data_IF_993068710180
#
_entry.id   IF_993068710180
#
_cell.length_a   1.000
_cell.length_b   1.000
_cell.length_c   1.000
_cell.angle_alpha   90.00
_cell.angle_beta   90.00
_cell.angle_gamma   90.00
#
_symmetry.space_group_name_H-M   'P 1'
#
loop_
_entity.id
_entity.type
_entity.pdbx_description
1 polymer ?
#
# COMPACT_ATOMS: atom_id res chain seq x y z
N UNK A 1 1.49 26.83 4.69
CA UNK A 1 0.89 25.57 5.19
C UNK A 1 1.79 24.91 6.55
N UNK A 2 1.49 25.01 8.04
CA UNK A 2 2.40 23.98 8.70
C UNK A 2 2.70 23.00 8.39
N UNK A 3 4.06 21.74 9.02
CA UNK A 3 4.55 21.29 8.72
C UNK A 3 3.35 19.93 9.09
N UNK A 4 2.60 20.23 10.36
CA UNK A 4 1.57 19.38 10.40
C UNK A 4 0.40 19.24 9.32
N UNK A 5 0.17 20.17 9.02
CA UNK A 5 -1.02 20.30 8.00
C UNK A 5 -0.52 19.79 6.59
N UNK A 6 1.01 19.75 6.20
CA UNK A 6 1.53 19.01 5.46
C UNK A 6 1.48 17.54 5.28
N UNK A 7 1.74 17.00 6.19
CA UNK A 7 1.72 16.06 7.06
C UNK A 7 0.51 15.02 6.94
N UNK A 8 -0.78 15.68 7.18
CA UNK A 8 -1.87 15.45 6.96
C UNK A 8 -2.54 15.13 5.75
N UNK A 9 -2.09 16.26 4.82
CA UNK A 9 -2.54 15.93 3.64
C UNK A 9 -1.95 14.98 2.57
N UNK A 10 -0.61 14.32 2.91
CA UNK A 10 0.21 13.21 2.54
C UNK A 10 -0.29 12.47 2.88
N UNK A 11 -0.58 12.35 4.48
CA UNK A 11 -1.45 11.22 4.86
C UNK A 11 -2.21 10.57 4.16
N UNK A 12 -3.01 11.73 4.06
CA UNK A 12 -5.32 11.35 3.89
C UNK A 12 -4.70 11.23 1.93
N UNK A 13 -3.74 11.78 1.55
CA UNK A 13 -3.25 11.08 0.07
C UNK A 13 -3.23 9.95 -0.21
N UNK A 14 -2.49 9.28 0.84
CA UNK A 14 -1.87 7.96 0.42
C UNK A 14 -2.79 7.37 0.99
N UNK A 15 -3.93 7.18 2.28
CA UNK A 15 -4.83 6.68 2.13
C UNK A 15 -5.47 6.31 1.15
N UNK A 16 -6.25 7.17 0.34
CA UNK A 16 -7.04 7.51 -0.45
C UNK A 16 -6.15 6.77 -1.64
N UNK A 17 -5.01 6.98 -1.86
CA UNK A 17 -4.24 6.27 -2.76
C UNK A 17 -4.07 4.28 -2.93
N UNK A 18 -3.98 4.39 -1.48
CA UNK A 18 -3.59 2.69 -0.98
C UNK A 18 -5.47 1.89 -1.31
N UNK A 19 -6.16 2.86 -0.77
CA UNK A 19 -8.01 2.37 -0.81
C UNK A 19 -8.10 2.57 -1.78
N UNK A 20 -7.99 3.19 -3.12
CA UNK A 20 -7.89 2.93 -4.71
C UNK A 20 -7.34 1.61 -5.03
N UNK A 21 -5.86 1.42 -5.09
CA UNK A 21 -5.72 0.39 -5.34
C UNK A 21 -5.84 -1.03 -5.04
N UNK A 22 -6.50 -0.74 -3.87
CA UNK A 22 -7.29 -2.12 -3.52
C UNK A 22 -8.19 -2.59 -5.11
N UNK A 23 -8.78 -1.86 -5.22
CA UNK A 23 -9.62 -1.82 -6.55
C UNK A 23 -9.39 -2.21 -7.61
N UNK A 24 -8.08 -1.71 -8.12
CA UNK A 24 -7.44 -1.91 -8.85
C UNK A 24 -7.00 -3.47 -9.22
N UNK A 25 -6.16 -3.67 -8.14
CA UNK A 25 -5.97 -5.33 -7.88
C UNK A 25 -7.23 -6.24 -7.34
N UNK A 26 -8.25 -5.94 -6.99
CA UNK A 26 -9.46 -6.88 -6.96
C UNK A 26 -10.17 -6.25 -7.46
N UNK A 27 -10.52 -6.18 -8.85
CA UNK A 27 -12.06 -5.79 -9.14
C UNK A 27 -13.49 -6.36 -8.87
N UNK A 28 -13.06 -7.46 -8.65
CA UNK A 28 -14.34 -8.18 -8.70
C UNK A 28 -14.30 -8.90 -6.92
N UNK A 29 -13.47 -8.65 -6.54
CA UNK A 29 -13.26 -9.04 -4.82
C UNK A 29 -14.12 -8.24 -3.59
N UNK A 30 -14.91 -8.52 -2.77
CA UNK A 30 -14.97 -7.79 -1.24
C UNK A 30 -14.07 -7.57 -0.66
N UNK A 31 -13.13 -6.63 -0.03
CA UNK A 31 -12.14 -6.58 0.30
C UNK A 31 -12.96 -6.10 1.99
N UNK A 32 -12.22 -6.52 3.53
CA UNK A 32 -12.45 -6.19 4.32
C UNK A 32 -11.75 -5.42 5.26
N UNK A 33 -12.64 -3.96 4.89
CA UNK A 33 -11.89 -2.90 5.40
C UNK A 33 -12.43 -2.64 7.30
N UNK A 34 -12.41 -3.71 7.77
CA UNK A 34 -13.34 -3.42 9.42
C UNK A 34 -14.56 -2.59 9.22
N UNK A 35 -14.85 -3.20 10.73
CA UNK A 35 -16.13 -3.02 11.03
C UNK A 35 -16.91 -1.90 10.43
N UNK A 36 -16.05 -0.76 10.62
CA UNK A 36 -16.56 0.90 10.36
C UNK A 36 -17.01 0.97 9.09
N UNK A 37 -15.66 0.81 7.87
CA UNK A 37 -15.81 0.73 6.54
C UNK A 37 -17.04 0.12 5.79
N UNK A 38 -16.97 -1.44 6.43
CA UNK A 38 -18.12 -2.25 6.14
C UNK A 38 -19.26 -2.13 6.18
N UNK A 39 -19.52 -1.46 7.13
CA UNK A 39 -20.80 -1.12 7.58
C UNK A 39 -21.40 0.03 6.52
N UNK A 40 -20.68 1.13 6.26
CA UNK A 40 -20.57 1.88 5.18
C UNK A 40 -21.06 1.78 4.09
N UNK A 41 -20.13 0.55 3.80
CA UNK A 41 -20.51 0.09 2.50
C UNK A 41 -21.96 -1.13 2.19
N UNK A 42 -22.57 -0.95 3.33
CA UNK A 42 -23.84 -1.84 3.73
C UNK A 42 -23.60 -3.23 3.65
N UNK A 43 -22.42 -3.48 4.34
CA UNK A 43 -21.95 -5.39 4.57
C UNK A 43 -22.43 -5.40 6.05
N UNK A 44 -23.66 -6.40 5.53
CA UNK A 44 -24.06 -6.37 7.12
C UNK A 44 -24.12 -7.71 8.03
N UNK A 45 -23.63 -7.96 9.10
CA UNK A 45 -23.58 -8.93 10.02
C UNK A 45 -23.13 -10.62 9.60
N UNK A 46 -23.22 -10.71 8.29
CA UNK A 46 -22.65 -12.37 8.53
C UNK A 46 -20.97 -11.92 8.13
N UNK A 47 -20.62 -11.15 7.67
CA UNK A 47 -19.10 -10.90 7.72
C UNK A 47 -17.99 -10.58 9.11
N UNK A 48 -19.11 -9.64 9.84
CA UNK A 48 -18.49 -8.98 10.87
C UNK A 48 -18.08 -9.97 11.96
N UNK A 49 -17.55 -11.38 12.14
CA UNK A 49 -17.10 -11.76 12.53
C UNK A 49 -15.58 -11.96 12.96
N UNK A 50 -15.04 -11.99 11.55
CA UNK A 50 -13.56 -11.52 11.71
C UNK A 50 -13.21 -9.86 11.73
N UNK A 51 -14.27 -8.83 11.17
CA UNK A 51 -14.11 -7.36 10.95
C UNK A 51 -14.08 -6.44 12.16
N UNK A 52 -14.71 -7.76 13.03
CA UNK A 52 -14.78 -6.89 14.58
C UNK A 52 -12.88 -6.05 15.35
N UNK A 53 -12.12 -6.72 14.83
CA UNK A 53 -10.62 -6.80 15.17
C UNK A 53 -10.03 -5.78 14.29
N UNK A 54 -9.25 -4.46 14.49
CA UNK A 54 -8.83 -4.00 13.82
C UNK A 54 -7.72 -4.38 12.88
N UNK A 55 -6.89 -5.40 13.49
CA UNK A 55 -5.65 -6.11 13.03
C UNK A 55 -6.53 -7.17 11.80
N UNK A 56 -5.32 -7.23 11.01
CA UNK A 56 -5.66 -8.12 9.58
C UNK A 56 -6.89 -7.40 8.42
N UNK A 57 -7.52 -6.09 8.86
CA UNK A 57 -8.09 -5.48 8.22
C UNK A 57 -7.48 -4.90 7.16
N UNK A 58 -8.05 -4.36 5.59
CA UNK A 58 -7.36 -2.97 5.01
C UNK A 58 -6.97 -2.20 5.63
N UNK A 59 -8.27 -1.54 6.30
CA UNK A 59 -7.94 -0.38 6.80
C UNK A 59 -6.72 0.02 7.73
N UNK A 60 -6.30 -1.49 8.91
CA UNK A 60 -4.92 -1.38 9.38
C UNK A 60 -4.00 -1.15 8.74
N UNK A 61 -4.01 -2.12 7.32
CA UNK A 61 -2.73 -1.67 6.35
C UNK A 61 -2.70 -0.25 5.59
N UNK A 62 -3.92 0.53 6.08
CA UNK A 62 -3.99 1.28 4.87
C UNK A 62 -3.42 2.72 5.49
N UNK A 63 -3.89 2.58 6.37
CA UNK A 63 -3.42 3.52 7.69
C UNK A 63 -2.07 3.04 8.66
N UNK A 64 -1.71 2.14 8.97
CA UNK A 64 -0.14 1.91 8.76
C UNK A 64 0.76 2.23 8.48
N UNK A 65 0.59 1.82 6.53
CA UNK A 65 1.16 1.97 5.70
C UNK A 65 1.17 3.14 5.24
N UNK A 66 0.15 4.22 5.23
CA UNK A 66 -0.13 5.30 4.82
C UNK A 66 0.61 6.40 5.74
N UNK A 67 0.24 5.94 7.16
CA UNK A 67 1.40 6.85 8.58
C UNK A 67 2.51 6.76 7.92
N UNK A 68 3.43 5.43 8.25
CA UNK A 68 4.84 5.47 8.42
C UNK A 68 5.51 6.18 6.61
N UNK A 69 4.48 5.85 5.63
CA UNK A 69 5.00 6.84 4.42
C UNK A 69 5.24 8.13 4.68
N UNK A 70 4.08 8.93 5.07
CA UNK A 70 4.06 10.25 4.84
C UNK A 70 4.91 10.53 6.24
N UNK A 71 5.60 10.04 7.36
CA UNK A 71 6.52 9.93 7.83
C UNK A 71 7.80 9.93 7.11
N UNK A 72 8.54 9.19 6.20
CA UNK A 72 9.33 8.95 5.85
C UNK A 72 9.58 9.59 4.43
N UNK A 73 8.16 10.12 3.93
CA UNK A 73 8.18 11.17 2.80
C UNK A 73 8.51 12.45 3.28
N UNK A 74 8.14 13.08 4.31
CA UNK A 74 8.56 14.22 4.69
C UNK A 74 10.43 14.40 5.56
N UNK A 75 10.66 13.39 6.15
CA UNK A 75 12.01 13.08 6.83
C UNK A 75 12.82 13.21 5.15
N UNK A 76 12.83 12.72 4.18
CA UNK A 76 13.45 12.57 3.31
C UNK A 76 13.57 14.33 2.48
N UNK A 77 12.03 14.75 2.10
CA UNK A 77 12.14 16.13 1.49
C UNK A 77 13.32 17.22 2.85
N UNK A 78 13.27 16.70 4.19
CA UNK A 78 13.76 17.96 5.26
C UNK A 78 15.39 17.59 4.67
N UNK A 79 15.72 15.96 4.20
CA UNK A 79 17.19 15.95 4.43
C UNK A 79 17.29 16.23 3.06
N UNK A 80 16.85 16.21 1.68
CA UNK A 80 17.20 17.10 0.73
C UNK A 80 17.36 17.93 0.46
N UNK A 81 16.60 19.14 1.39
CA UNK A 81 16.39 20.18 1.62
C UNK A 81 17.37 20.96 2.09
N UNK A 82 17.78 19.89 3.49
CA UNK A 82 19.13 20.14 4.10
C UNK A 82 20.65 20.33 3.36
N UNK A 83 20.84 19.49 1.93
CA UNK A 83 21.61 18.82 1.34
C UNK A 83 21.98 19.67 0.15
N UNK A 84 20.70 19.63 -0.49
CA UNK A 84 21.10 20.63 -1.98
C UNK A 84 20.50 22.06 -1.81
N UNK A 85 20.26 22.74 -0.34
CA UNK A 85 19.90 24.10 -0.19
C UNK A 85 18.89 24.90 -0.88
N UNK A 86 17.85 23.35 -1.32
CA UNK A 86 17.04 23.73 -2.05
C UNK A 86 15.57 22.96 -2.81
N UNK A 87 14.50 23.44 -2.65
CA UNK A 87 13.27 22.58 -2.59
C UNK A 87 13.55 21.44 -3.34
N UNK A 88 13.21 20.66 -3.27
CA UNK A 88 13.40 19.17 -4.17
C UNK A 88 12.17 19.33 -5.09
N UNK A 89 12.33 19.42 -6.47
CA UNK A 89 11.65 18.96 -7.74
C UNK A 89 12.19 17.53 -8.51
N UNK A 90 11.29 16.45 -7.64
CA UNK A 90 11.59 14.96 -8.36
C UNK A 90 11.66 15.19 -9.48
N UNK A 91 11.27 15.70 -10.13
CA UNK A 91 10.90 15.75 -12.07
C UNK A 91 12.48 15.90 -12.25
N UNK A 92 13.07 17.60 -11.76
CA UNK A 92 14.55 17.57 -12.33
C UNK A 92 15.70 17.13 -11.68
N UNK A 93 15.31 15.82 -10.84
CA UNK A 93 16.12 15.27 -9.89
C UNK A 93 16.08 13.98 -10.21
N UNK A 94 16.25 13.10 -11.20
CA UNK A 94 15.64 11.99 -11.21
C UNK A 94 16.47 10.99 -9.90
N UNK A 95 17.80 10.76 -10.29
CA UNK A 95 19.01 10.10 -9.02
C UNK A 95 17.96 10.21 -7.50
N UNK A 96 17.54 11.97 -7.28
CA UNK A 96 17.14 12.06 -5.93
C UNK A 96 15.74 11.62 -5.81
N UNK A 97 14.84 11.44 -6.90
CA UNK A 97 13.62 11.09 -7.12
C UNK A 97 13.81 9.16 -7.25
N UNK A 98 14.60 8.56 -7.69
CA UNK A 98 14.77 6.96 -7.60
C UNK A 98 14.99 7.14 -6.10
N UNK A 99 16.36 7.77 -5.11
CA UNK A 99 16.90 7.22 -4.07
C UNK A 99 15.16 7.40 -3.40
N UNK A 100 14.62 8.62 -2.89
CA UNK A 100 13.15 8.41 -2.40
C UNK A 100 12.50 7.79 -2.62
N UNK A 101 12.10 7.41 -3.75
CA UNK A 101 11.06 6.26 -4.67
C UNK A 101 11.66 4.86 -3.75
N UNK A 102 12.71 4.95 -4.09
CA UNK A 102 13.26 3.69 -3.57
C UNK A 102 13.74 3.30 -1.58
N UNK A 103 13.95 4.11 -1.48
CA UNK A 103 14.90 4.43 0.11
C UNK A 103 13.77 4.46 0.86
N UNK A 104 13.16 6.05 0.89
CA UNK A 104 12.18 6.14 1.71
C UNK A 104 10.56 5.71 1.53
N UNK A 105 10.30 4.99 0.64
CA UNK A 105 9.43 3.95 0.41
C UNK A 105 9.37 3.13 0.90
N UNK A 106 10.53 2.11 0.67
CA UNK A 106 11.07 0.74 1.19
C UNK A 106 11.23 1.01 2.68
N UNK A 107 11.85 1.97 3.31
CA UNK A 107 11.68 2.33 4.87
C UNK A 107 10.50 2.46 5.40
N UNK A 108 9.61 3.54 4.66
CA UNK A 108 8.51 3.48 5.48
C UNK A 108 7.07 2.05 5.17
N UNK A 109 7.13 1.25 4.62
CA UNK A 109 6.84 -0.15 3.99
C UNK A 109 7.46 -0.77 5.58
N UNK A 110 8.50 -1.08 5.74
CA UNK A 110 9.36 -1.85 6.52
C UNK A 110 9.33 -1.56 7.64
N UNK A 111 8.72 -0.20 8.44
CA UNK A 111 8.81 0.23 9.73
C UNK A 111 7.10 0.24 9.73
N UNK A 112 6.62 -0.25 8.94
CA UNK A 112 4.88 -0.55 9.00
C UNK A 112 5.21 -2.60 9.17
N UNK A 113 5.88 -2.88 8.36
CA UNK A 113 5.73 -4.47 8.31
C UNK A 113 6.73 -4.97 9.80
N UNK A 114 7.28 -3.89 10.05
CA UNK A 114 8.17 -3.97 11.73
C UNK A 114 6.65 -4.05 12.51
N UNK A 115 6.01 -3.04 12.76
CA UNK A 115 5.21 -2.72 13.47
C UNK A 115 4.03 -4.31 13.43
N UNK A 116 3.92 -4.58 12.36
CA UNK A 116 2.17 -5.76 12.07
C UNK A 116 3.07 -6.96 12.62
N UNK A 117 4.17 -6.72 12.57
CA UNK A 117 4.72 -8.13 12.67
C UNK A 117 5.38 -8.52 14.13
N UNK A 118 5.53 -7.39 15.22
CA UNK A 118 5.94 -7.02 16.49
C UNK A 118 4.19 -6.79 17.61
N UNK A 119 3.75 -6.30 16.89
CA UNK A 119 2.30 -5.70 17.89
C UNK A 119 1.09 -6.77 17.31
N UNK A 120 0.57 -6.81 16.06
CA UNK A 120 -0.15 -7.41 15.60
C UNK A 120 -0.20 -8.51 16.23
N UNK A 121 -1.44 -9.11 17.36
CA UNK A 121 -1.89 -10.34 17.63
C UNK A 121 -1.70 -11.70 16.97
N UNK A 122 -2.18 -11.80 15.29
CA UNK A 122 -2.25 -12.55 14.15
C UNK A 122 -0.89 -13.35 14.47
N UNK A 123 0.23 -12.59 14.43
CA UNK A 123 1.52 -13.33 14.11
C UNK A 123 2.31 -13.90 15.81
N UNK A 124 2.07 -15.23 15.87
CA UNK A 124 3.04 -15.89 16.91
C UNK A 124 4.01 -15.46 17.26
N UNK A 125 4.14 -15.20 19.08
CA UNK A 125 5.35 -14.73 19.23
C UNK A 125 7.08 -15.20 18.08
N UNK A 126 6.97 -16.66 18.03
CA UNK A 126 8.34 -17.27 17.63
C UNK A 126 8.26 -17.10 16.07
N UNK A 127 6.86 -16.55 15.44
CA UNK A 127 7.30 -16.21 13.95
C UNK A 127 7.26 -14.90 13.19
N UNK A 128 7.36 -14.26 14.72
CA UNK A 128 7.15 -12.38 14.48
C UNK A 128 8.40 -12.19 13.44
N UNK A 129 9.75 -12.33 14.02
CA UNK A 129 10.91 -12.03 13.21
C UNK A 129 10.88 -12.92 11.32
N UNK A 130 10.25 -13.63 11.18
CA UNK A 130 10.13 -14.58 9.89
C UNK A 130 9.63 -13.17 9.27
N UNK A 131 7.48 -13.42 9.96
CA UNK A 131 6.64 -12.33 9.30
C UNK A 131 7.66 -11.02 8.69
N UNK A 132 8.35 -10.53 9.89
CA UNK A 132 9.35 -9.27 9.48
C UNK A 132 10.47 -9.11 8.14
N UNK A 133 10.63 -10.36 8.10
CA UNK A 133 12.10 -10.84 7.21
C UNK A 133 11.40 -10.57 5.43
N UNK A 134 9.92 -11.88 5.59
CA UNK A 134 9.44 -11.84 4.34
C UNK A 134 8.65 -10.54 4.07
N UNK A 135 7.71 -10.02 4.66
CA UNK A 135 7.33 -8.66 4.51
C UNK A 135 8.38 -7.44 3.88
N UNK A 136 9.47 -8.03 5.04
CA UNK A 136 10.54 -6.42 3.78
C UNK A 136 11.08 -6.84 3.12
N UNK A 137 11.20 -8.08 2.76
CA UNK A 137 11.78 -9.00 1.61
C UNK A 137 10.43 -8.33 0.29
N UNK A 138 9.32 -8.36 0.68
CA UNK A 138 8.35 -8.43 -0.53
C UNK A 138 8.43 -6.68 -0.76
N UNK A 139 8.31 -5.63 0.28
CA UNK A 139 8.59 -4.82 0.16
C UNK A 139 9.88 -4.41 -0.75
N UNK A 140 11.02 -4.94 -0.49
CA UNK A 140 11.86 -4.77 -1.52
C UNK A 140 11.60 -4.94 -2.80
N UNK A 141 11.49 -5.70 -2.69
CA UNK A 141 10.86 -7.09 -4.44
C UNK A 141 9.54 -5.50 -4.98
N UNK A 142 8.93 -5.42 -4.33
CA UNK A 142 7.85 -4.20 -4.89
C UNK A 142 8.35 -2.55 -4.86
N UNK A 143 8.78 -2.06 -4.01
CA UNK A 143 9.55 -0.87 -4.10
C UNK A 143 10.52 -0.82 -5.74
N UNK A 144 11.24 -1.79 -5.93
CA UNK A 144 11.99 -1.94 -7.46
C UNK A 144 11.14 -1.35 -8.53
N UNK A 145 9.77 -1.81 -8.53
CA UNK A 145 9.28 -2.06 -9.50
C UNK A 145 8.72 -0.67 -9.72
N UNK A 146 8.47 0.52 -8.59
CA UNK A 146 8.13 1.48 -8.63
C UNK A 146 8.04 2.86 -9.99
N UNK A 147 9.35 2.84 -10.51
CA UNK A 147 10.26 3.45 -11.16
C UNK A 147 9.26 4.34 -12.01
N UNK A 148 7.70 4.16 -12.30
CA UNK A 148 7.54 4.69 -13.82
C UNK A 148 6.31 6.16 -13.18
N UNK A 149 6.43 6.11 -11.98
CA UNK A 149 5.33 7.48 -11.23
C UNK A 149 5.77 8.38 -11.60
N UNK A 150 6.99 9.18 -11.98
CA UNK A 150 7.23 10.62 -12.08
C UNK A 150 6.39 10.49 -14.15
N UNK A 151 5.80 9.63 -14.30
CA UNK A 151 5.70 10.03 -16.24
C UNK A 151 4.01 10.16 -16.02
N UNK A 152 3.10 9.66 -15.01
CA UNK A 152 2.16 9.75 -14.77
C UNK A 152 1.29 11.15 -14.83
N UNK A 153 1.94 12.24 -14.75
CA UNK A 153 1.49 13.59 -14.26
C UNK A 153 1.32 13.65 -15.65
N UNK A 154 2.03 13.77 -16.26
CA UNK A 154 3.52 13.99 -17.93
C UNK A 154 2.14 13.15 -18.67
N UNK A 155 1.49 11.81 -18.61
CA UNK A 155 1.05 11.20 -19.93
C UNK A 155 -0.66 11.71 -19.28
N UNK A 156 -1.23 12.30 -18.23
CA UNK A 156 -2.57 12.74 -18.01
C UNK A 156 -2.36 14.06 -18.19
N UNK A 157 -1.39 14.74 -18.43
CA UNK A 157 -1.33 16.05 -18.56
C UNK A 157 -1.66 16.78 -20.26
N UNK A 158 -1.27 15.21 -20.99
CA UNK A 158 -0.91 15.03 -22.68
C UNK A 158 -2.49 14.58 -23.06
N UNK A 159 -2.94 13.92 -22.42
CA UNK A 159 -4.46 13.46 -22.76
C UNK A 159 -5.42 14.22 -22.35
N UNK A 160 -5.57 14.94 -20.63
CA UNK A 160 -6.55 15.65 -20.54
C UNK A 160 -6.32 16.70 -20.19
N UNK A 161 -4.82 17.06 -20.96
CA UNK A 161 -4.85 18.58 -20.56
C UNK A 161 -4.03 18.92 -19.55
N UNK A 162 -2.90 20.22 -19.68
CA UNK A 162 -1.79 20.39 -18.06
C UNK A 162 -2.55 20.82 -17.29
N UNK A 163 -4.07 21.49 -16.76
CA UNK A 163 -4.85 21.67 -15.96
C UNK A 163 -5.11 20.32 -14.74
N UNK A 164 -5.57 19.25 -15.69
CA UNK A 164 -5.61 17.70 -15.58
C UNK A 164 -4.61 17.40 -14.58
N UNK A 165 -3.51 17.54 -15.75
CA UNK A 165 -2.18 16.87 -14.92
C UNK A 165 -1.48 17.44 -13.80
N UNK A 166 -1.52 19.03 -13.86
CA UNK A 166 -1.13 19.46 -12.53
C UNK A 166 -2.19 19.88 -11.55
N UNK A 167 -3.35 19.25 -11.39
CA UNK A 167 -4.13 18.74 -10.47
C UNK A 167 -3.82 18.27 -9.29
N UNK A 168 -3.94 18.09 -8.19
CA UNK A 168 -3.61 17.13 -7.00
C UNK A 168 -4.18 15.45 -7.26
N UNK A 169 -5.32 15.44 -8.11
CA UNK A 169 -5.49 13.83 -8.37
C UNK A 169 -4.65 13.66 -9.90
N UNK A 170 -4.00 14.37 -10.44
CA UNK A 170 -3.03 14.05 -12.11
C UNK A 170 -1.86 13.94 -11.11
N UNK A 171 -1.61 15.02 -9.85
CA UNK A 171 -0.02 14.91 -9.39
C UNK A 171 0.62 14.59 -8.29
N UNK A 172 -0.58 13.77 -7.43
CA UNK A 172 -0.65 13.35 -6.33
C UNK A 172 -1.46 11.92 -6.22
N UNK A 173 -2.16 11.85 -6.33
CA UNK A 173 -3.43 10.84 -5.79
C UNK A 173 -2.82 9.32 -6.87
N UNK A 174 -3.30 9.81 -8.15
CA UNK A 174 -2.63 9.17 -9.14
C UNK A 174 -1.50 8.41 -9.20
N UNK A 175 -0.70 8.91 -9.18
CA UNK A 175 0.54 8.41 -9.20
C UNK A 175 1.00 7.88 -7.55
N UNK A 176 0.70 7.74 -7.04
CA UNK A 176 0.66 7.15 -5.86
C UNK A 176 -0.25 5.64 -5.31
N UNK A 177 -1.51 6.41 -6.08
CA UNK A 177 -2.85 4.94 -6.37
C UNK A 177 -1.69 4.08 -7.03
N UNK A 178 -1.05 3.98 -7.91
CA UNK A 178 -0.62 3.55 -9.20
C UNK A 178 1.01 2.85 -8.52
N UNK A 179 1.78 3.30 -7.21
CA UNK A 179 2.83 3.16 -6.70
C UNK A 179 2.20 1.78 -5.50
N UNK A 180 1.25 1.79 -4.87
CA UNK A 180 0.44 1.56 -4.28
C UNK A 180 -0.05 -0.12 -4.87
N UNK A 181 -0.86 0.15 -5.88
CA UNK A 181 -1.00 -1.31 -7.17
C UNK A 181 -0.36 -2.01 -7.04
N UNK A 182 0.98 -1.16 -7.67
CA UNK A 182 2.57 -1.80 -8.08
C UNK A 182 3.07 -2.60 -6.94
N UNK A 183 3.24 -1.96 -5.97
CA UNK A 183 4.27 -2.37 -4.69
C UNK A 183 3.57 -3.84 -3.85
N UNK A 184 2.33 -3.56 -4.14
CA UNK A 184 1.70 -4.37 -3.43
C UNK A 184 1.42 -5.56 -4.48
N UNK A 185 1.09 -5.40 -5.75
CA UNK A 185 0.55 -6.37 -6.34
C UNK A 185 1.95 -7.32 -6.63
N UNK A 186 3.70 -6.54 -7.06
CA UNK A 186 4.51 -7.34 -7.13
C UNK A 186 5.11 -7.61 -6.36
N UNK A 187 5.36 -6.69 -5.20
CA UNK A 187 6.24 -7.22 -3.87
C UNK A 187 5.70 -8.53 -3.51
N UNK A 188 4.23 -8.02 -2.75
CA UNK A 188 3.18 -8.82 -1.60
C UNK A 188 2.16 -9.95 -2.62
N UNK A 189 2.31 -10.15 -4.05
CA UNK A 189 1.82 -10.81 -4.58
C UNK A 189 0.14 -10.49 -4.44
N UNK A 190 -0.26 -9.40 -4.26
CA UNK A 190 -2.02 -8.87 -4.02
C UNK A 190 -2.85 -8.86 -5.15
N UNK A 191 -2.74 -9.59 -5.82
CA UNK A 191 -3.50 -9.68 -7.01
C UNK A 191 -4.75 -10.26 -6.87
N UNK A 192 -5.76 -10.18 -7.41
CA UNK A 192 -7.15 -10.76 -7.14
C UNK A 192 -7.55 -12.15 -5.88
N UNK A 193 -7.53 -13.23 -5.81
CA UNK A 193 -8.33 -14.09 -5.18
C UNK A 193 -6.59 -14.97 -4.45
N UNK A 194 -5.28 -14.31 -5.24
CA UNK A 194 -3.95 -14.66 -3.92
C UNK A 194 -3.83 -13.69 -2.89
N UNK A 195 -4.27 -12.50 -3.26
CA UNK A 195 -4.14 -11.58 -1.89
C UNK A 195 -4.98 -11.47 -0.84
N UNK A 196 -6.48 -12.20 -0.95
CA UNK A 196 -7.20 -12.27 0.16
C UNK A 196 -6.57 -13.25 0.90
N UNK A 197 -7.31 -12.48 2.61
CA UNK A 197 -6.89 -12.73 3.77
C UNK A 197 -8.25 -13.84 4.03
N UNK A 198 -7.73 -14.86 4.83
CA UNK A 198 -9.15 -15.59 5.04
C UNK A 198 -10.72 -15.19 5.53
N UNK A 199 -10.93 -13.80 6.13
CA UNK A 199 -12.05 -13.05 5.71
C UNK A 199 -12.65 -13.04 4.81
N UNK A 200 -11.70 -12.35 3.66
CA UNK A 200 -11.71 -12.17 2.58
C UNK A 200 -12.48 -12.99 1.73
N UNK A 201 -11.27 -14.20 1.71
CA UNK A 201 -12.37 -15.19 1.00
C UNK A 201 -13.79 -15.86 1.09
N UNK A 202 -13.98 -15.46 2.78
CA UNK A 202 -15.00 -16.54 3.19
C UNK A 202 -16.21 -15.41 2.52
N UNK A 203 -16.15 -14.29 2.59
CA UNK A 203 -16.66 -12.70 1.60
C UNK A 203 -17.24 -13.22 0.46
N UNK A 204 -16.22 -13.72 -0.44
CA UNK A 204 -16.19 -13.62 -1.73
C UNK A 204 -16.46 -15.49 -1.82
N UNK A 205 -16.68 -16.42 -1.40
CA UNK A 205 -17.54 -17.56 -1.27
C UNK A 205 -16.25 -18.41 -1.85
N UNK A 206 -15.21 -18.40 -1.19
CA UNK A 206 -13.70 -19.06 -1.85
C UNK A 206 -13.03 -19.79 -0.88
N UNK A 207 -13.86 -19.89 -0.13
CA UNK A 207 -12.77 -20.77 1.55
C UNK A 207 -12.26 -22.18 1.47
N UNK A 208 -13.62 -22.34 0.50
CA UNK A 208 -13.28 -23.95 0.45
C UNK A 208 -12.52 -24.21 -0.26
N UNK A 209 -12.09 -23.26 -1.56
CA UNK A 209 -11.05 -24.05 -3.06
C UNK A 209 -9.89 -23.92 -2.46
N UNK A 210 -9.51 -22.55 -1.45
CA UNK A 210 -8.07 -22.90 -1.20
C UNK A 210 -8.13 -23.92 0.23
N UNK A 211 -9.03 -24.84 0.44
CA UNK A 211 -8.61 -26.01 1.57
C UNK A 211 -7.94 -26.58 0.18
N UNK A 212 -8.90 -26.67 -0.95
CA UNK A 212 -8.34 -28.04 -1.92
C UNK A 212 -7.24 -27.87 -2.34
N UNK A 213 -6.72 -26.58 -3.06
CA UNK A 213 -5.24 -26.80 -3.26
C UNK A 213 -4.32 -26.91 -2.32
N UNK A 214 -4.59 -26.12 -0.72
CA UNK A 214 -3.56 -26.71 0.33
C UNK A 214 -3.52 -27.91 0.09
N UNK A 215 -4.27 -29.05 -0.07
CA UNK A 215 -3.84 -30.22 0.41
C UNK A 215 -3.67 -31.00 -0.87
N UNK A 216 -3.43 -30.00 -2.48
CA UNK A 216 -2.97 -31.68 -3.38
C UNK A 216 -1.13 -30.85 -2.60
N UNK A 217 -0.64 -32.33 -3.38
CA UNK A 217 1.07 -32.56 -3.15
C UNK A 217 1.42 -30.82 -4.38
N UNK A 218 1.99 -30.57 -3.95
CA UNK A 218 2.94 -29.70 -5.04
C UNK A 218 3.54 -30.74 -5.95
N UNK A 219 2.64 -30.07 -7.76
CA UNK A 219 3.73 -30.87 -8.37
C UNK A 219 4.56 -29.85 -8.40
N UNK A 220 5.69 -29.83 -8.70
CA UNK A 220 7.47 -29.32 -9.11
C UNK A 220 7.19 -29.66 -10.40
N UNK A 221 6.90 -28.44 -10.74
CA UNK A 221 7.41 -28.63 -12.17
C UNK A 221 8.99 -28.22 -12.64
N UNK A 222 9.80 -28.93 -13.00
CA UNK A 222 11.08 -28.88 -12.82
C UNK A 222 11.24 -28.04 -14.51
#
# INVERSE_FOLDING_TARGET
>A
MSLAQAMATTFGTYCVADFLSNFLQHPTQKMDYGLTINKLLGRTNDVTSGSENFWGTRTEHILGVAGCLAITDHTSQSLFKSIYKKELCFAKSPTAFVAHTFFFIFTGVTIYVAGDAYFSPLHPEEKRFQEFKDGTYASYVGSNTAWFEPFVPVVVAKFAGPVAGASWLGSSLLPATLAYATVKGVGWNDWGNFGLNETELKMNGLYEEKKIVKNQPSVILG
#
